data_IF_649736854422
#
_entry.id   IF_649736854422
#
_cell.length_a   1.000
_cell.length_b   1.000
_cell.length_c   1.000
_cell.angle_alpha   90.00
_cell.angle_beta   90.00
_cell.angle_gamma   90.00
#
_symmetry.space_group_name_H-M   'P 1'
#
loop_
_entity.id
_entity.type
_entity.pdbx_description
1 polymer ?
#
# COMPACT_ATOMS: atom_id res chain seq x y z
N UNK A 1 35.83 -35.85 -4.51
CA UNK A 1 34.24 -35.60 -3.94
C UNK A 1 33.32 -34.47 -4.09
N UNK A 2 32.52 -34.95 -5.16
CA UNK A 2 31.40 -33.81 -5.29
C UNK A 2 30.44 -33.72 -4.55
N UNK A 3 29.89 -32.56 -4.13
CA UNK A 3 28.63 -32.18 -3.49
C UNK A 3 27.50 -31.61 -4.65
N UNK A 4 26.65 -32.64 -3.65
CA UNK A 4 25.20 -32.62 -5.10
C UNK A 4 24.48 -31.22 -4.92
N UNK A 5 24.39 -30.88 -6.03
CA UNK A 5 23.21 -29.77 -6.39
C UNK A 5 22.01 -29.79 -6.01
N UNK A 6 21.54 -28.99 -5.10
CA UNK A 6 20.11 -28.59 -4.87
C UNK A 6 19.30 -28.56 -5.85
N UNK A 7 18.16 -28.80 -5.86
CA UNK A 7 17.03 -28.32 -7.32
C UNK A 7 16.38 -27.22 -6.40
N UNK A 8 16.03 -26.62 -7.14
CA UNK A 8 14.72 -25.55 -7.00
C UNK A 8 13.58 -25.95 -6.66
N UNK A 9 13.26 -25.77 -5.28
CA UNK A 9 11.82 -26.25 -4.63
C UNK A 9 10.61 -25.51 -5.55
N UNK A 10 10.05 -25.93 -6.27
CA UNK A 10 8.97 -25.88 -6.40
C UNK A 10 7.70 -24.70 -5.29
N UNK A 11 7.41 -23.21 -5.89
CA UNK A 11 6.60 -22.54 -4.89
C UNK A 11 5.38 -22.89 -4.96
N UNK A 12 5.53 -24.04 -3.70
CA UNK A 12 3.52 -24.23 -3.49
C UNK A 12 2.84 -23.63 -3.27
N UNK A 13 1.62 -23.26 -4.13
CA UNK A 13 0.51 -22.66 -3.51
C UNK A 13 -0.50 -23.20 -1.96
N UNK A 14 -0.62 -22.69 -1.27
CA UNK A 14 -1.16 -22.95 -0.19
C UNK A 14 -2.49 -23.12 -0.33
N UNK A 15 -3.06 -24.19 -0.89
CA UNK A 15 -4.12 -24.64 -1.23
C UNK A 15 -5.10 -24.34 0.45
N UNK A 16 -5.83 -23.46 1.44
CA UNK A 16 -6.61 -23.17 2.01
C UNK A 16 -7.43 -24.55 2.04
N UNK A 17 -8.10 -25.20 3.52
CA UNK A 17 -8.77 -26.71 3.41
C UNK A 17 -9.88 -26.75 3.20
N UNK A 18 -10.13 -27.94 3.07
CA UNK A 18 -11.45 -28.66 2.04
C UNK A 18 -12.44 -27.89 1.76
N UNK A 19 -12.72 -26.90 1.38
CA UNK A 19 -14.24 -26.33 1.14
C UNK A 19 -14.97 -26.64 0.40
N UNK A 20 -16.34 -26.93 0.48
CA UNK A 20 -17.60 -27.29 -0.57
C UNK A 20 -17.26 -26.23 -1.98
N UNK A 21 -17.27 -27.24 -3.11
CA UNK A 21 -17.55 -26.34 -4.05
C UNK A 21 -18.79 -24.89 -4.22
N UNK A 22 -18.30 -23.58 -4.02
CA UNK A 22 -19.21 -22.62 -3.37
C UNK A 22 -19.57 -22.34 -5.55
N UNK A 23 -20.64 -22.89 -5.46
CA UNK A 23 -21.37 -22.58 -5.99
C UNK A 23 -22.00 -21.43 -6.60
N UNK A 24 -21.53 -20.53 -7.19
CA UNK A 24 -22.22 -18.77 -7.26
C UNK A 24 -21.39 -18.15 -8.06
N UNK A 25 -21.57 -16.62 -8.30
CA UNK A 25 -20.82 -15.35 -8.73
C UNK A 25 -20.02 -15.25 -8.14
N UNK A 26 -18.34 -15.23 -9.44
CA UNK A 26 -17.24 -15.10 -8.35
C UNK A 26 -17.28 -13.35 -8.70
N UNK A 27 -15.57 -12.94 -7.83
CA UNK A 27 -15.42 -11.41 -7.52
C UNK A 27 -13.70 -11.56 -7.65
N UNK A 28 -13.38 -11.14 -8.65
CA UNK A 28 -11.71 -10.77 -8.52
C UNK A 28 -11.15 -9.10 -7.62
N UNK A 29 -10.21 -9.89 -6.70
CA UNK A 29 -9.39 -8.84 -6.11
C UNK A 29 -8.11 -8.90 -6.42
N UNK A 30 -7.41 -7.59 -7.14
CA UNK A 30 -6.23 -7.73 -7.07
C UNK A 30 -5.16 -6.55 -7.01
N UNK A 31 -3.79 -6.81 -6.20
CA UNK A 31 -3.53 -5.92 -5.50
C UNK A 31 -1.87 -6.19 -6.48
N UNK A 32 -1.74 -4.43 -6.58
CA UNK A 32 0.06 -4.36 -7.90
C UNK A 32 0.65 -3.43 -6.69
N UNK A 33 1.42 -3.81 -6.21
CA UNK A 33 2.72 -3.05 -5.55
C UNK A 33 3.72 -3.43 -5.76
N UNK A 34 4.85 -2.90 -5.47
CA UNK A 34 6.28 -2.79 -5.53
C UNK A 34 7.16 -3.87 -4.98
N UNK A 35 6.30 -5.30 -4.58
CA UNK A 35 6.76 -6.53 -4.53
C UNK A 35 6.09 -7.79 -5.60
N UNK A 36 5.03 -6.81 -6.56
CA UNK A 36 4.48 -7.71 -7.39
C UNK A 36 3.02 -7.59 -7.41
N UNK A 37 2.27 -8.49 -8.26
CA UNK A 37 1.05 -8.28 -8.59
C UNK A 37 0.78 -9.74 -7.36
N UNK A 38 -0.76 -10.04 -6.90
CA UNK A 38 -1.54 -10.72 -6.31
C UNK A 38 -3.13 -10.21 -6.51
N UNK A 39 -3.46 -11.56 -6.61
CA UNK A 39 -4.87 -11.79 -7.37
C UNK A 39 -5.80 -12.49 -6.33
N UNK A 40 -7.03 -12.30 -5.74
CA UNK A 40 -7.69 -13.34 -5.19
C UNK A 40 -9.08 -13.50 -5.67
N UNK A 41 -9.27 -15.12 -6.10
CA UNK A 41 -10.50 -14.87 -6.41
C UNK A 41 -11.53 -15.33 -5.00
N UNK A 42 -12.94 -14.75 -4.73
CA UNK A 42 -14.01 -15.12 -3.95
C UNK A 42 -15.16 -15.31 -4.67
N UNK A 43 -16.23 -15.58 -4.20
CA UNK A 43 -17.52 -15.70 -3.58
C UNK A 43 -17.61 -14.45 -3.87
N UNK A 44 -19.51 -14.31 -4.00
CA UNK A 44 -20.11 -12.95 -4.00
C UNK A 44 -20.68 -12.72 -2.78
N UNK A 45 -20.83 -13.98 -1.65
CA UNK A 45 -21.33 -14.17 -0.80
C UNK A 45 -20.17 -14.22 0.58
N UNK A 46 -18.96 -14.44 0.38
CA UNK A 46 -18.30 -15.10 0.93
C UNK A 46 -17.49 -14.11 1.50
N UNK A 47 -17.24 -14.13 2.74
CA UNK A 47 -15.99 -13.72 3.76
C UNK A 47 -14.71 -13.46 3.31
N UNK A 48 -13.98 -14.45 3.32
CA UNK A 48 -12.76 -14.89 2.54
C UNK A 48 -12.30 -15.10 1.22
N UNK A 49 -11.18 -15.31 0.61
CA UNK A 49 -10.47 -15.30 -0.41
C UNK A 49 -11.13 -17.19 -0.51
N UNK A 50 -11.12 -17.52 -1.66
CA UNK A 50 -11.57 -19.46 -2.38
C UNK A 50 -10.47 -19.24 -2.67
N UNK A 51 -9.20 -18.78 -3.35
CA UNK A 51 -8.37 -18.92 -3.88
C UNK A 51 -7.46 -17.47 -3.96
N UNK A 52 -6.03 -17.98 -3.79
CA UNK A 52 -4.79 -16.44 -3.83
C UNK A 52 -3.85 -16.67 -4.55
N UNK A 53 -3.13 -16.22 -5.44
CA UNK A 53 -2.37 -16.66 -5.94
C UNK A 53 -1.13 -15.10 -6.08
N UNK A 54 0.22 -15.38 -6.11
CA UNK A 54 1.36 -14.54 -6.32
C UNK A 54 1.83 -14.09 -7.44
N UNK A 55 2.19 -13.46 -8.34
CA UNK A 55 2.12 -13.30 -9.41
C UNK A 55 4.04 -13.01 -9.75
N UNK A 56 4.53 -13.46 -11.04
CA UNK A 56 6.07 -13.30 -10.67
C UNK A 56 6.94 -11.51 -11.08
N UNK A 57 6.94 -11.30 -9.93
CA UNK A 57 7.69 -9.53 -9.99
C UNK A 57 6.66 -8.27 -10.25
N UNK A 58 6.64 -7.49 -9.91
CA UNK A 58 6.04 -6.15 -10.15
C UNK A 58 5.76 -5.91 -11.74
N UNK A 59 4.38 -5.17 -11.52
CA UNK A 59 4.00 -4.36 -12.94
C UNK A 59 4.95 -3.48 -13.88
N UNK A 60 5.41 -3.63 -14.74
CA UNK A 60 6.19 -2.22 -15.48
C UNK A 60 5.95 -0.94 -15.21
N UNK A 61 6.92 0.18 -14.42
CA UNK A 61 6.01 1.42 -14.68
C UNK A 61 6.84 1.84 -15.76
N UNK A 62 6.59 3.15 -16.46
CA UNK A 62 7.41 3.93 -17.05
C UNK A 62 7.39 5.34 -17.54
N UNK A 63 7.61 5.81 -18.52
CA UNK A 63 7.37 7.26 -18.81
C UNK A 63 5.93 7.65 -19.06
N UNK A 64 4.91 6.25 -19.39
CA UNK A 64 3.54 6.64 -19.80
C UNK A 64 3.08 6.44 -18.46
N UNK A 65 3.17 5.51 -17.30
CA UNK A 65 2.85 5.54 -16.50
C UNK A 65 2.85 3.61 -16.07
N UNK A 66 2.00 3.55 -15.66
CA UNK A 66 2.04 1.79 -15.14
C UNK A 66 1.26 1.11 -16.58
N UNK A 67 2.36 -0.03 -16.43
CA UNK A 67 1.94 -0.74 -17.97
C UNK A 67 0.74 -1.72 -18.10
N UNK A 68 -0.23 -1.43 -19.05
CA UNK A 68 -1.77 -2.01 -18.28
C UNK A 68 -1.29 -2.96 -19.29
N UNK A 69 -0.56 -3.33 -20.16
CA UNK A 69 -0.30 -4.62 -20.98
C UNK A 69 0.27 -5.41 -20.39
N UNK A 70 1.40 -5.09 -19.54
CA UNK A 70 1.77 -6.20 -18.71
C UNK A 70 1.41 -6.66 -17.37
N UNK A 71 0.17 -5.83 -17.31
CA UNK A 71 -0.80 -5.49 -15.80
C UNK A 71 -1.49 -6.69 -16.61
N UNK A 72 -2.46 -7.12 -17.62
CA UNK A 72 -2.92 -8.16 -18.16
C UNK A 72 -1.84 -9.67 -18.80
N UNK A 73 -1.03 -9.35 -19.00
CA UNK A 73 -0.23 -10.73 -18.80
C UNK A 73 -0.07 -11.38 -17.99
N UNK A 74 0.42 -10.86 -16.49
CA UNK A 74 0.35 -11.30 -15.98
C UNK A 74 -1.51 -11.85 -15.06
N UNK A 75 -2.27 -10.71 -15.13
CA UNK A 75 -3.42 -11.09 -14.40
C UNK A 75 -4.46 -11.69 -15.18
N UNK A 76 -4.38 -12.17 -16.33
CA UNK A 76 -5.23 -13.04 -17.22
C UNK A 76 -4.93 -14.29 -17.39
N UNK A 77 -3.65 -14.77 -17.42
CA UNK A 77 -3.58 -15.86 -16.94
C UNK A 77 -3.90 -16.74 -15.11
N UNK A 78 -3.41 -16.02 -14.32
CA UNK A 78 -3.93 -16.20 -13.01
C UNK A 78 -5.43 -16.78 -12.84
N UNK A 79 -6.18 -15.45 -13.11
CA UNK A 79 -7.32 -15.69 -13.15
C UNK A 79 -8.11 -16.48 -14.02
N UNK A 80 -7.93 -17.31 -14.60
CA UNK A 80 -8.21 -18.17 -15.13
C UNK A 80 -7.79 -19.70 -14.69
N UNK A 81 -6.27 -19.36 -14.34
CA UNK A 81 -5.99 -20.73 -13.30
C UNK A 81 -6.40 -20.48 -11.86
N UNK A 82 -6.80 -19.64 -11.18
CA UNK A 82 -8.09 -19.53 -10.25
C UNK A 82 -9.20 -20.09 -9.88
N UNK A 83 -9.49 -20.06 -11.29
CA UNK A 83 -11.06 -20.07 -11.83
C UNK A 83 -10.80 -22.34 -11.80
N UNK A 84 -10.39 -22.39 -12.60
CA UNK A 84 -9.97 -24.04 -13.06
C UNK A 84 -9.63 -24.70 -11.44
N UNK A 85 -8.63 -24.15 -10.86
CA UNK A 85 -8.88 -24.73 -9.55
C UNK A 85 -9.66 -24.93 -8.74
N UNK A 86 -10.54 -23.88 -8.52
CA UNK A 86 -11.81 -23.94 -8.15
C UNK A 86 -13.25 -24.54 -8.89
N UNK A 87 -12.96 -25.24 -9.83
CA UNK A 87 -13.73 -25.73 -10.77
C UNK A 87 -15.19 -25.14 -11.11
N UNK A 88 -14.28 -24.00 -11.56
CA UNK A 88 -15.53 -22.71 -11.69
C UNK A 88 -15.12 -22.51 -13.58
N UNK A 89 -14.36 -22.92 -13.82
CA UNK A 89 -13.82 -22.95 -15.73
C UNK A 89 -14.85 -23.19 -16.29
N UNK A 90 -14.95 -21.57 -17.29
CA UNK A 90 -16.20 -20.81 -17.86
C UNK A 90 -17.27 -20.50 -17.07
N UNK A 91 -17.18 -19.80 -15.59
CA UNK A 91 -17.96 -19.07 -14.71
C UNK A 91 -17.56 -17.60 -15.07
N UNK A 92 -18.62 -16.38 -14.92
CA UNK A 92 -18.26 -15.12 -15.23
C UNK A 92 -18.04 -14.76 -13.89
N UNK A 93 -17.12 -13.77 -14.27
CA UNK A 93 -16.31 -12.56 -12.95
C UNK A 93 -17.72 -11.61 -12.85
N UNK A 94 -18.31 -11.22 -11.93
CA UNK A 94 -19.65 -10.41 -11.72
C UNK A 94 -18.69 -8.86 -11.52
N UNK A 95 -17.55 -8.84 -10.91
CA UNK A 95 -16.81 -7.89 -10.72
C UNK A 95 -15.20 -8.07 -10.30
N UNK A 96 -14.34 -6.98 -10.57
CA UNK A 96 -13.49 -6.70 -10.20
C UNK A 96 -12.96 -5.79 -10.05
N UNK A 97 -11.98 -5.98 -8.63
CA UNK A 97 -11.77 -4.33 -8.46
C UNK A 97 -10.13 -4.46 -8.44
N UNK A 98 -9.23 -3.73 -8.82
CA UNK A 98 -7.56 -3.35 -9.17
C UNK A 98 -7.07 -2.46 -7.92
N UNK A 99 -6.54 -2.99 -7.30
CA UNK A 99 -5.49 -1.44 -6.83
C UNK A 99 -3.99 -1.64 -6.96
N UNK A 100 -3.45 -0.53 -7.38
CA UNK A 100 -2.17 -0.73 -8.05
C UNK A 100 -1.57 1.05 -7.15
N UNK A 101 -0.06 0.69 -6.72
CA UNK A 101 0.67 1.77 -6.79
C UNK A 101 1.04 2.88 -7.45
N UNK A 102 1.04 4.08 -6.82
CA UNK A 102 1.27 5.00 -8.32
C UNK A 102 -0.04 5.60 -9.35
N UNK A 103 -1.59 4.65 -8.84
CA UNK A 103 -2.68 4.76 -9.83
C UNK A 103 -3.20 6.33 -9.83
N UNK A 104 -3.15 7.11 -8.43
CA UNK A 104 -3.65 8.82 -8.77
C UNK A 104 -3.24 9.19 -9.69
N UNK A 105 -1.63 8.88 -9.71
CA UNK A 105 -1.19 10.10 -11.00
C UNK A 105 -0.20 9.21 -12.10
N UNK A 106 -0.17 8.08 -11.85
CA UNK A 106 0.47 6.76 -13.07
C UNK A 106 -0.57 6.33 -13.50
N UNK A 107 -1.64 6.07 -13.27
CA UNK A 107 -2.58 4.88 -13.80
C UNK A 107 -3.53 5.37 -14.65
N UNK A 108 -2.92 6.43 -15.75
CA UNK A 108 -3.69 6.87 -16.57
C UNK A 108 -3.76 6.07 -17.92
N UNK A 109 -3.20 5.19 -18.45
CA UNK A 109 -3.17 3.55 -19.24
C UNK A 109 -4.04 2.80 -18.70
N UNK A 110 -3.98 2.35 -17.32
CA UNK A 110 -5.37 1.41 -17.00
C UNK A 110 -6.38 1.85 -16.81
N UNK A 111 -6.49 2.96 -16.65
CA UNK A 111 -8.06 3.62 -16.81
C UNK A 111 -8.60 3.88 -18.31
N UNK A 112 -7.44 3.87 -18.94
CA UNK A 112 -7.95 3.87 -20.61
C UNK A 112 -8.37 2.27 -21.29
N UNK A 113 -7.37 1.38 -21.20
CA UNK A 113 -7.32 -0.14 -21.99
C UNK A 113 -7.69 -0.66 -20.90
N UNK A 114 -7.86 -0.73 -19.37
CA UNK A 114 -8.58 -1.90 -18.48
C UNK A 114 -10.01 -2.45 -18.86
N UNK A 115 -10.89 -1.37 -18.78
CA UNK A 115 -12.03 -1.60 -19.17
C UNK A 115 -12.63 -2.44 -20.22
N UNK A 116 -12.07 -2.34 -21.27
CA UNK A 116 -12.63 -3.47 -22.40
C UNK A 116 -11.84 -4.27 -22.60
N UNK A 117 -10.59 -4.58 -21.97
CA UNK A 117 -9.80 -5.92 -21.96
C UNK A 117 -10.12 -6.98 -21.24
N UNK A 118 -10.64 -6.25 -19.62
CA UNK A 118 -11.36 -7.16 -18.96
C UNK A 118 -12.67 -7.66 -19.27
N UNK A 119 -13.51 -6.93 -20.01
CA UNK A 119 -15.29 -7.00 -20.87
C UNK A 119 -14.39 -8.13 -21.86
N UNK A 120 -13.59 -7.76 -22.60
CA UNK A 120 -13.62 -8.93 -23.56
C UNK A 120 -12.92 -10.32 -22.86
N UNK A 121 -12.01 -10.11 -22.60
CA UNK A 121 -10.83 -11.40 -21.67
C UNK A 121 -11.96 -12.43 -20.89
N UNK A 122 -13.04 -11.95 -19.75
CA UNK A 122 -13.25 -12.31 -18.66
C UNK A 122 -15.07 -11.95 -18.68
N UNK A 123 -15.40 -11.14 -19.70
CA UNK A 123 -17.22 -11.16 -19.39
C UNK A 123 -17.04 -10.11 -18.13
N UNK A 124 -15.93 -9.37 -17.57
CA UNK A 124 -16.39 -8.29 -16.93
C UNK A 124 -16.87 -7.25 -16.78
N UNK A 125 -18.29 -6.62 -16.21
CA UNK A 125 -19.09 -5.65 -16.57
C UNK A 125 -18.87 -4.70 -15.34
N UNK A 126 -18.69 -5.23 -14.29
CA UNK A 126 -18.39 -4.23 -12.92
C UNK A 126 -16.37 -4.08 -12.58
N UNK A 127 -15.89 -2.82 -12.92
CA UNK A 127 -14.72 -2.88 -12.55
C UNK A 127 -14.44 -1.41 -11.74
N UNK A 128 -13.47 -1.32 -10.52
CA UNK A 128 -13.24 -0.76 -9.65
C UNK A 128 -11.76 -0.45 -9.73
N UNK A 129 -11.37 0.53 -9.85
CA UNK A 129 -9.94 0.91 -10.03
C UNK A 129 -9.19 1.74 -8.99
N UNK A 130 -8.70 1.54 -8.17
CA UNK A 130 -8.69 2.28 -7.05
C UNK A 130 -6.60 2.32 -6.61
N UNK A 131 -6.48 3.51 -6.24
CA UNK A 131 -5.04 3.44 -5.36
C UNK A 131 -4.62 2.43 -4.38
N UNK A 132 -3.45 2.27 -3.97
CA UNK A 132 -3.25 0.91 -3.38
C UNK A 132 -3.64 1.31 -1.86
N UNK A 133 -3.38 2.38 -1.44
CA UNK A 133 -4.62 3.12 -0.40
C UNK A 133 -5.26 3.44 -0.09
N UNK A 134 -6.34 3.33 -1.12
CA UNK A 134 -7.74 2.57 -0.58
C UNK A 134 -8.32 1.59 -0.93
N UNK A 135 -7.15 0.38 -1.49
CA UNK A 135 -7.93 -1.26 -1.23
C UNK A 135 -6.87 -1.35 0.19
N UNK A 136 -5.73 -0.72 0.96
CA UNK A 136 -5.45 -0.73 2.15
C UNK A 136 -6.42 -0.64 3.57
N UNK A 137 -7.06 0.71 2.83
CA UNK A 137 -8.07 1.34 3.58
C UNK A 137 -9.06 0.00 4.12
N UNK A 138 -9.59 -0.22 2.47
CA UNK A 138 -10.74 -1.43 2.63
C UNK A 138 -10.26 -2.50 3.01
N UNK A 139 -9.64 -3.17 3.13
CA UNK A 139 -9.05 -4.46 4.00
C UNK A 139 -8.67 -3.79 5.21
N UNK A 140 -7.88 -3.17 5.75
CA UNK A 140 -7.95 -2.49 7.43
C UNK A 140 -8.83 -2.19 7.85
N UNK A 141 -9.69 -1.08 7.34
CA UNK A 141 -10.96 -0.39 8.22
C UNK A 141 -12.60 -0.93 7.62
N UNK A 142 -12.38 -1.61 6.41
CA UNK A 142 -13.70 -1.76 5.81
C UNK A 142 -14.20 -0.89 4.82
N UNK A 143 -16.06 -0.32 4.95
CA UNK A 143 -16.64 0.43 4.24
C UNK A 143 -17.52 1.12 5.86
N UNK A 144 -15.84 1.62 6.63
CA UNK A 144 -16.79 2.32 7.54
C UNK A 144 -15.70 3.91 8.13
N UNK A 145 -16.42 4.66 8.54
CA UNK A 145 -15.50 6.05 9.53
C UNK A 145 -14.35 5.27 9.76
N UNK A 146 -13.06 6.55 8.99
CA UNK A 146 -11.97 6.13 9.64
C UNK A 146 -10.67 7.00 8.98
N UNK A 147 -9.64 6.23 9.53
CA UNK A 147 -7.98 6.34 8.91
C UNK A 147 -7.32 5.29 9.11
N UNK A 148 -6.51 4.84 7.62
CA UNK A 148 -5.04 3.92 7.14
C UNK A 148 -4.35 4.72 7.25
N UNK A 149 -3.33 4.09 8.13
CA UNK A 149 -1.59 4.41 8.00
C UNK A 149 -0.84 3.22 6.70
N UNK A 150 -0.78 3.28 5.71
CA UNK A 150 0.23 2.43 4.93
C UNK A 150 1.51 2.73 5.00
N UNK A 151 2.49 2.17 6.17
CA UNK A 151 3.56 1.90 5.93
C UNK A 151 4.72 1.05 5.34
N UNK A 152 5.19 1.11 4.68
CA UNK A 152 6.58 0.05 3.71
C UNK A 152 7.87 0.97 3.31
N UNK A 153 8.15 1.06 2.67
CA UNK A 153 9.30 1.52 1.58
C UNK A 153 8.72 3.19 2.09
N UNK A 154 7.53 3.51 1.01
CA UNK A 154 7.34 4.78 1.84
C UNK A 154 6.01 5.35 3.15
N UNK A 155 5.50 5.64 3.33
CA UNK A 155 4.20 6.30 3.88
C UNK A 155 3.12 6.76 3.38
N UNK A 156 1.88 6.14 3.25
CA UNK A 156 0.67 7.07 3.07
C UNK A 156 -0.41 7.21 3.97
N UNK A 157 -1.19 8.28 4.79
CA UNK A 157 -2.10 8.10 5.65
C UNK A 157 -3.24 8.71 4.79
N UNK A 158 -5.02 7.80 4.51
CA UNK A 158 -6.08 8.08 3.88
C UNK A 158 -6.98 7.68 4.76
N UNK A 159 -7.81 8.57 5.11
CA UNK A 159 -9.38 8.51 5.85
C UNK A 159 -10.34 8.84 5.13
N UNK A 160 -11.85 8.88 5.55
CA UNK A 160 -12.87 9.06 5.10
C UNK A 160 -13.85 9.11 6.18
N UNK A 161 -15.14 9.76 5.61
CA UNK A 161 -16.34 9.96 6.42
C UNK A 161 -17.38 9.24 5.86
N UNK A 162 -16.99 8.65 4.28
CA UNK A 162 -17.78 7.87 3.33
C UNK A 162 -18.56 9.04 2.64
N UNK A 163 -18.33 10.10 2.77
CA UNK A 163 -18.75 10.89 1.64
C UNK A 163 -17.56 12.10 0.42
N UNK A 164 -16.27 11.62 1.31
CA UNK A 164 -14.99 12.07 0.92
C UNK A 164 -13.99 11.75 0.91
N UNK A 165 -12.41 11.89 0.54
CA UNK A 165 -11.28 11.23 0.97
C UNK A 165 -10.71 12.19 1.19
N UNK A 166 -10.10 12.10 2.46
CA UNK A 166 -8.55 12.92 2.72
C UNK A 166 -7.70 12.21 2.50
N UNK A 167 -6.20 12.88 1.87
CA UNK A 167 -5.27 12.21 1.74
C UNK A 167 -4.14 13.05 2.82
N UNK A 168 -2.99 12.11 3.11
CA UNK A 168 -1.50 12.83 4.06
C UNK A 168 -0.73 12.38 3.35
N UNK A 169 0.29 12.80 3.30
CA UNK A 169 1.50 12.13 2.72
C UNK A 169 1.55 11.40 1.50
N UNK A 170 2.42 10.29 1.14
CA UNK A 170 2.74 9.64 -0.07
C UNK A 170 3.00 10.58 -0.89
N UNK A 171 3.68 11.42 -0.99
CA UNK A 171 4.61 12.30 -2.16
C UNK A 171 5.53 11.92 -2.59
N UNK A 172 6.28 10.19 -2.04
CA UNK A 172 7.43 9.78 -2.50
C UNK A 172 8.67 10.22 -1.70
N UNK A 173 9.52 9.29 -1.58
CA UNK A 173 10.60 9.33 -0.54
C UNK A 173 11.47 10.80 -1.05
N UNK A 174 11.50 11.76 -2.13
CA UNK A 174 12.28 13.00 -1.64
C UNK A 174 11.38 14.10 -1.79
N UNK A 175 9.94 13.92 -1.88
CA UNK A 175 9.30 15.14 -1.52
C UNK A 175 7.95 15.01 -0.09
N UNK A 176 8.25 13.55 0.57
CA UNK A 176 7.41 13.12 1.59
C UNK A 176 7.64 11.70 1.44
N UNK A 177 6.80 11.07 2.74
CA UNK A 177 6.78 9.46 2.53
C UNK A 177 7.14 9.59 4.60
N UNK A 178 7.20 10.65 4.87
CA UNK A 178 7.81 10.82 6.41
C UNK A 178 7.45 10.26 7.15
N UNK A 179 8.54 9.33 7.78
CA UNK A 179 8.06 8.29 9.06
C UNK A 179 8.24 7.00 8.22
N UNK A 180 8.14 6.85 6.70
CA UNK A 180 8.14 5.51 5.87
C UNK A 180 10.04 4.99 6.35
N UNK A 181 9.97 3.40 5.88
CA UNK A 181 11.11 2.94 5.89
C UNK A 181 12.09 3.61 4.89
N UNK A 182 12.15 4.18 4.06
CA UNK A 182 13.14 4.80 3.12
C UNK A 182 13.33 6.05 3.85
N UNK A 183 12.28 6.60 4.54
CA UNK A 183 12.75 8.05 5.26
C UNK A 183 13.69 7.86 6.78
N UNK A 184 12.95 6.72 7.47
CA UNK A 184 13.89 6.08 8.71
C UNK A 184 14.99 5.52 8.22
N UNK A 185 15.57 4.24 7.18
CA UNK A 185 16.48 4.47 6.36
C UNK A 185 17.52 5.54 5.76
N UNK A 186 17.24 6.46 5.07
CA UNK A 186 18.01 7.61 5.25
C UNK A 186 18.67 8.40 6.69
N UNK A 187 17.76 8.59 7.51
CA UNK A 187 18.11 9.08 8.55
C UNK A 187 19.03 8.44 9.01
N UNK A 188 19.03 7.13 9.36
CA UNK A 188 19.98 6.31 9.97
C UNK A 188 21.22 6.05 9.12
N UNK A 189 21.46 6.10 7.77
CA UNK A 189 22.46 6.47 7.37
C UNK A 189 23.50 7.83 7.37
N UNK A 190 22.04 8.52 7.27
CA UNK A 190 23.14 10.08 7.42
C UNK A 190 24.08 10.12 9.02
N UNK A 191 23.09 9.45 9.95
CA UNK A 191 24.18 9.36 11.44
C UNK A 191 25.05 8.42 11.22
N UNK A 192 25.15 7.52 10.51
CA UNK A 192 26.16 6.49 10.27
C UNK A 192 27.25 7.51 9.58
N UNK A 193 27.01 8.11 8.50
CA UNK A 193 27.61 8.75 7.91
C UNK A 193 28.03 10.00 8.82
N UNK A 194 27.59 10.50 9.71
CA UNK A 194 27.95 11.84 10.37
C UNK A 194 29.42 11.45 11.68
N UNK A 195 28.86 9.66 11.93
CA UNK A 195 29.57 8.87 13.15
C UNK A 195 31.02 8.73 11.94
N UNK A 196 31.30 8.48 11.21
CA UNK A 196 32.20 8.67 10.55
C UNK A 196 32.95 9.77 9.62
N UNK A 197 32.37 10.47 9.53
CA UNK A 197 33.41 11.91 9.09
C UNK A 197 33.97 12.87 11.07
N UNK A 198 33.43 12.34 12.05
CA UNK A 198 33.42 12.66 13.32
C UNK A 198 32.73 13.93 13.43
N UNK A 199 31.23 14.00 12.89
CA UNK A 199 30.31 15.12 13.28
C UNK A 199 29.34 15.36 13.94
N UNK A 200 28.84 16.25 15.07
CA UNK A 200 27.87 15.74 16.00
C UNK A 200 26.62 15.19 15.33
N UNK A 201 25.54 14.77 16.26
CA UNK A 201 24.44 13.89 16.17
C UNK A 201 24.83 12.47 15.08
N UNK A 202 26.27 11.54 14.93
CA UNK A 202 26.67 10.88 14.46
C UNK A 202 26.09 9.71 15.32
N UNK A 203 25.81 8.02 14.53
CA UNK A 203 25.47 7.41 15.66
C UNK A 203 26.72 6.00 15.39
N UNK A 204 27.65 5.59 16.55
CA UNK A 204 28.97 4.57 15.91
C UNK A 204 28.27 3.56 15.95
N UNK A 205 26.88 3.11 16.41
CA UNK A 205 26.17 1.62 16.25
C UNK A 205 25.68 1.56 14.82
N UNK A 206 25.07 2.86 14.26
CA UNK A 206 24.85 3.05 13.18
C UNK A 206 25.95 3.11 12.07
N UNK A 207 26.60 3.37 12.64
CA UNK A 207 27.85 2.76 11.05
C UNK A 207 28.53 1.67 11.51
N UNK A 208 28.55 0.87 12.51
CA UNK A 208 28.83 -0.24 12.31
C UNK A 208 27.93 -1.27 11.75
N UNK A 209 26.50 -0.83 11.94
CA UNK A 209 25.27 -1.80 11.16
C UNK A 209 25.79 -1.11 9.44
N UNK A 210 25.95 0.11 9.40
CA UNK A 210 25.89 0.41 7.92
C UNK A 210 27.11 -0.86 7.20
N UNK A 211 28.29 -0.47 8.09
CA UNK A 211 29.07 -1.39 7.12
C UNK A 211 29.04 -3.03 7.25
N UNK A 212 28.33 -3.50 7.71
CA UNK A 212 27.91 -4.49 8.36
C UNK A 212 26.61 -5.18 6.95
N UNK A 213 26.20 -4.01 6.76
CA UNK A 213 24.96 -4.20 5.49
C UNK A 213 25.58 -3.97 4.16
N UNK A 214 26.41 -2.68 4.18
CA UNK A 214 26.68 -1.89 2.49
C UNK A 214 28.30 -1.82 2.35
N UNK A 215 29.12 -2.24 3.34
CA UNK A 215 30.53 -2.35 3.27
C UNK A 215 31.01 -1.35 3.58
N UNK A 216 32.26 -0.61 3.19
CA UNK A 216 32.96 0.71 3.43
C UNK A 216 32.21 1.82 3.87
N UNK A 217 32.22 2.61 4.32
CA UNK A 217 31.22 3.77 4.43
C UNK A 217 31.37 5.03 3.68
N UNK A 218 33.02 4.50 3.33
CA UNK A 218 33.16 5.76 1.85
C UNK A 218 32.61 5.35 0.16
N UNK A 219 32.35 3.82 0.58
CA UNK A 219 31.82 2.96 -1.00
C UNK A 219 30.27 3.39 -0.98
N UNK A 220 29.65 3.86 -0.08
CA UNK A 220 28.02 3.60 -0.15
C UNK A 220 27.65 5.13 -0.47
N UNK A 221 28.57 5.86 -1.11
CA UNK A 221 27.57 6.78 -2.26
C UNK A 221 27.93 6.33 -3.48
N UNK A 222 28.68 5.15 -4.30
CA UNK A 222 29.16 4.73 -5.65
C UNK A 222 28.28 4.04 -5.84
N UNK A 223 27.22 2.99 -4.83
CA UNK A 223 26.64 1.79 -4.61
C UNK A 223 24.94 2.49 -4.73
N UNK A 224 24.22 3.49 -4.14
CA UNK A 224 23.22 4.04 -3.80
C UNK A 224 22.92 5.24 -4.94
N UNK A 225 24.08 5.63 -5.22
CA UNK A 225 23.36 6.76 -6.28
C UNK A 225 23.15 6.42 -8.03
N UNK A 226 24.17 5.71 -8.48
CA UNK A 226 23.58 4.84 -10.05
C UNK A 226 22.48 3.96 -9.92
N UNK A 227 21.59 3.77 -8.73
CA UNK A 227 20.66 2.84 -8.41
C UNK A 227 19.01 3.43 -9.11
N UNK A 228 18.14 2.52 -9.09
CA UNK A 228 16.53 2.97 -10.01
C UNK A 228 15.99 2.77 -8.79
N UNK A 229 16.42 1.91 -8.07
CA UNK A 229 15.45 1.42 -6.47
C UNK A 229 15.64 1.99 -5.19
N UNK A 230 16.92 3.32 -5.13
CA UNK A 230 16.78 3.49 -4.70
C UNK A 230 15.85 3.97 -2.69
N UNK A 231 14.89 4.19 -3.10
CA UNK A 231 13.90 4.14 -1.35
C UNK A 231 13.78 2.56 -0.77
N UNK A 232 13.73 1.57 -2.11
CA UNK A 232 13.71 0.15 -1.35
C UNK A 232 15.61 -0.14 -0.34
N UNK A 233 16.53 0.53 -0.88
CA UNK A 233 17.42 0.10 -0.48
C UNK A 233 17.72 1.23 0.68
N UNK A 234 17.79 2.29 1.16
CA UNK A 234 17.04 3.15 1.58
C UNK A 234 16.32 2.64 3.08
N UNK A 235 15.03 1.73 2.49
CA UNK A 235 14.31 1.10 3.39
C UNK A 235 14.80 -0.20 3.92
N UNK A 236 15.40 -0.53 3.12
CA UNK A 236 16.19 -1.76 3.74
C UNK A 236 17.19 -1.78 5.11
N UNK A 237 17.24 -0.71 5.32
CA UNK A 237 18.17 0.02 6.52
C UNK A 237 17.52 0.38 7.81
N UNK A 238 16.12 0.22 7.74
CA UNK A 238 15.22 0.80 8.39
C UNK A 238 14.98 0.07 9.83
N UNK A 239 15.15 -1.60 9.24
CA UNK A 239 15.27 -2.53 10.68
C UNK A 239 16.61 -1.94 11.32
N UNK A 240 17.50 -1.83 10.72
CA UNK A 240 19.00 -1.49 11.69
C UNK A 240 18.75 -0.63 12.21
N UNK A 241 18.44 0.69 12.00
CA UNK A 241 17.68 1.62 13.17
C UNK A 241 17.18 0.76 14.10
N UNK A 242 16.01 0.12 14.20
CA UNK A 242 14.81 -0.10 15.33
C UNK A 242 15.82 -1.08 16.16
N UNK A 243 16.73 -1.90 15.34
CA UNK A 243 17.72 -2.64 15.93
C UNK A 243 18.62 -1.98 16.92
N UNK A 244 18.85 -0.99 16.82
CA UNK A 244 20.06 -0.13 17.92
C UNK A 244 19.18 1.14 18.35
N UNK A 245 17.79 1.33 18.36
CA UNK A 245 17.37 1.93 19.33
C UNK A 245 16.81 1.71 20.47
N UNK A 246 17.27 0.42 20.90
CA UNK A 246 17.39 -0.08 22.64
C UNK A 246 18.88 0.61 23.64
N UNK A 247 19.29 1.04 22.54
CA UNK A 247 21.10 1.27 23.13
C UNK A 247 21.46 2.46 22.49
N UNK A 248 20.94 3.10 21.80
CA UNK A 248 21.66 4.14 20.56
C UNK A 248 20.30 5.14 20.59
N UNK A 249 20.83 6.74 21.28
CA UNK A 249 19.65 7.96 21.63
C UNK A 249 19.37 8.43 20.00
N UNK A 250 20.39 8.15 19.13
CA UNK A 250 20.45 8.75 18.00
C UNK A 250 18.98 8.30 16.90
N UNK A 251 19.73 6.92 17.13
CA UNK A 251 18.32 5.83 16.59
C UNK A 251 17.22 5.91 17.19
N UNK A 252 16.75 5.65 18.73
CA UNK A 252 15.73 5.99 19.20
C UNK A 252 15.28 7.60 19.01
N UNK A 253 16.23 8.32 18.67
CA UNK A 253 15.05 9.62 18.13
C UNK A 253 15.06 9.92 16.76
N UNK A 254 16.02 9.05 15.83
CA UNK A 254 15.05 8.74 14.50
C UNK A 254 13.85 8.38 14.24
N UNK A 255 13.53 7.18 15.32
CA UNK A 255 12.23 6.18 15.40
C UNK A 255 10.81 7.60 16.29
N UNK A 256 11.46 8.00 17.00
CA UNK A 256 10.52 9.05 17.55
C UNK A 256 9.94 10.05 16.49
N UNK A 257 11.34 10.76 16.11
CA UNK A 257 10.49 11.42 14.80
C UNK A 257 9.60 11.07 13.60
N UNK A 258 10.12 9.73 13.14
CA UNK A 258 9.21 8.82 12.46
C UNK A 258 7.65 8.70 13.38
N UNK A 259 7.88 8.52 14.18
CA UNK A 259 6.54 8.15 14.58
C UNK A 259 5.51 9.29 14.85
N UNK A 260 6.30 10.47 14.76
CA UNK A 260 5.39 11.99 15.19
C UNK A 260 5.39 12.14 13.80
N UNK A 261 5.68 11.63 12.62
CA UNK A 261 5.01 12.26 11.41
C UNK A 261 4.32 11.51 10.87
N UNK A 262 4.38 9.72 11.35
CA UNK A 262 2.97 9.00 11.14
C UNK A 262 1.72 9.45 11.87
N UNK A 263 1.89 10.45 12.64
CA UNK A 263 0.72 10.11 13.57
C UNK A 263 0.01 11.64 13.06
N UNK A 264 1.35 12.55 12.65
CA UNK A 264 0.33 13.90 11.84
C UNK A 264 0.11 13.63 10.89
N UNK A 265 0.78 12.67 9.98
CA UNK A 265 -0.44 12.35 8.67
C UNK A 265 -2.09 11.97 9.01
N UNK A 266 -1.97 11.08 10.09
CA UNK A 266 -2.94 10.17 10.76
C UNK A 266 -3.60 11.23 11.27
N UNK A 267 -3.05 12.03 12.15
CA UNK A 267 -4.53 13.58 12.69
C UNK A 267 -4.86 14.01 11.29
N UNK A 268 -4.32 14.78 10.16
CA UNK A 268 -4.89 15.20 8.96
C UNK A 268 -5.67 14.86 8.33
N UNK A 269 -5.95 13.18 8.19
CA UNK A 269 -7.15 12.51 7.69
C UNK A 269 -8.17 11.60 8.35
N UNK A 270 -7.83 11.86 9.84
CA UNK A 270 -9.14 11.64 10.25
C UNK A 270 -10.42 11.98 10.78
N UNK A 271 -11.19 11.61 10.10
CA UNK A 271 -12.47 12.24 10.13
C UNK A 271 -12.95 12.54 11.83
N UNK A 272 -13.61 13.45 12.10
CA UNK A 272 -14.44 13.73 12.89
C UNK A 272 -14.79 12.74 13.67
N UNK A 273 -14.80 12.81 14.97
CA UNK A 273 -15.91 11.26 15.85
C UNK A 273 -17.44 11.37 15.06
N UNK A 274 -17.53 10.30 14.76
CA UNK A 274 -19.17 9.76 14.58
C UNK A 274 -19.96 10.61 14.88
N UNK A 275 -21.30 10.54 14.07
CA UNK A 275 -22.69 11.02 14.90
C UNK A 275 -22.89 10.36 16.51
N UNK A 276 -22.36 9.05 16.56
CA UNK A 276 -22.68 8.58 17.78
C UNK A 276 -21.84 9.08 19.02
N UNK A 277 -20.80 9.81 18.23
CA UNK A 277 -19.53 9.62 19.51
C UNK A 277 -18.60 8.73 19.38
N UNK A 278 -18.96 7.41 18.60
CA UNK A 278 -18.04 6.29 18.70
C UNK A 278 -16.77 7.23 18.44
N UNK A 279 -15.07 6.51 18.76
CA UNK A 279 -13.76 6.93 18.37
C UNK A 279 -13.87 6.40 17.13
N UNK A 280 -12.92 7.83 16.27
CA UNK A 280 -12.66 6.82 15.04
C UNK A 280 -11.53 6.04 15.00
N UNK A 281 -11.66 5.30 14.01
CA UNK A 281 -10.93 3.75 14.07
C UNK A 281 -9.58 4.47 13.41
N UNK A 282 -8.04 4.36 13.88
CA UNK A 282 -6.97 4.36 12.87
C UNK A 282 -6.26 3.30 12.40
N UNK A 283 -6.14 2.52 11.25
CA UNK A 283 -5.62 1.35 11.49
C UNK A 283 -4.30 1.53 10.77
N UNK A 284 -3.18 0.59 11.15
CA UNK A 284 -1.97 0.21 10.79
C UNK A 284 -1.75 -0.62 10.19
N UNK A 285 -1.41 -0.66 8.74
CA UNK A 285 -0.60 -1.54 7.95
C UNK A 285 0.74 -1.52 7.10
N UNK A 286 1.37 -2.50 6.56
CA UNK A 286 2.53 -2.93 5.71
C UNK A 286 3.37 -3.15 6.71
N UNK A 287 4.68 -2.75 6.05
CA UNK A 287 6.05 -4.11 6.62
C UNK A 287 6.48 -3.09 7.71
N UNK A 288 6.39 -1.89 7.36
CA UNK A 288 6.84 -1.02 8.39
C UNK A 288 6.16 -0.81 10.22
N UNK A 289 5.06 -1.45 10.13
CA UNK A 289 4.68 -1.53 11.51
C UNK A 289 5.49 -2.45 12.23
N UNK A 290 6.15 -3.93 11.35
CA UNK A 290 6.86 -4.96 11.71
C UNK A 290 7.61 -4.93 12.87
N UNK A 291 8.47 -3.56 12.83
CA UNK A 291 10.08 -2.82 13.89
C UNK A 291 8.57 -3.41 15.14
N UNK A 292 7.85 -3.26 15.08
CA UNK A 292 7.42 -3.58 16.60
C UNK A 292 7.80 -2.57 17.55
N UNK A 293 7.81 -2.83 18.92
CA UNK A 293 7.69 -1.63 20.03
C UNK A 293 8.75 -0.52 19.59
N UNK A 294 10.00 -0.39 18.73
CA UNK A 294 11.18 0.66 18.96
C UNK A 294 10.07 1.53 18.08
N UNK A 295 9.36 1.50 17.35
CA UNK A 295 8.60 2.35 16.67
C UNK A 295 7.37 2.55 17.45
N UNK A 296 6.08 1.22 17.10
CA UNK A 296 4.59 1.57 17.88
C UNK A 296 5.07 2.13 19.16
N UNK A 297 6.09 2.10 20.32
CA UNK A 297 5.61 3.03 21.22
C UNK A 297 5.26 4.10 21.21
N UNK A 298 6.52 4.81 20.57
CA UNK A 298 6.64 6.39 20.48
C UNK A 298 4.94 7.09 19.84
N UNK A 299 4.46 6.11 18.69
CA UNK A 299 3.98 6.40 17.62
C UNK A 299 1.98 6.15 18.66
N UNK A 300 1.90 5.32 19.43
CA UNK A 300 0.77 5.41 20.45
C UNK A 300 0.86 6.65 21.54
N UNK A 301 2.09 6.59 21.96
CA UNK A 301 2.23 8.06 22.38
C UNK A 301 1.55 9.22 21.78
N UNK A 302 2.04 9.35 20.59
CA UNK A 302 2.21 10.99 19.15
C UNK A 302 0.74 10.45 19.12
N UNK A 303 -0.26 9.61 18.90
CA UNK A 303 -1.52 8.93 18.57
C UNK A 303 -2.09 9.42 19.91
N UNK A 304 -2.02 9.34 20.67
CA UNK A 304 -2.81 9.29 22.19
C UNK A 304 -2.72 11.07 21.97
N UNK A 305 -1.89 11.73 22.38
CA UNK A 305 -1.78 12.96 22.66
C UNK A 305 -2.34 14.05 21.45
N UNK A 306 -2.13 13.45 20.33
CA UNK A 306 -2.73 14.43 19.04
C UNK A 306 -4.34 13.97 18.86
N UNK A 307 -4.40 12.53 18.85
CA UNK A 307 -6.03 12.18 18.30
C UNK A 307 -6.51 11.40 19.71
N UNK A 308 -7.00 12.03 20.83
CA UNK A 308 -7.46 11.38 21.97
C UNK A 308 -9.37 10.94 21.90
N UNK A 309 -9.58 11.17 20.40
CA UNK A 309 -10.82 11.12 20.41
C UNK A 309 -10.74 9.28 19.22
N UNK A 310 -10.01 8.54 18.68
CA UNK A 310 -8.95 7.89 18.09
C UNK A 310 -8.46 6.78 19.18
N UNK A 311 -9.11 6.03 18.35
CA UNK A 311 -8.63 4.27 18.64
C UNK A 311 -7.60 3.58 17.40
N UNK A 312 -6.34 3.43 18.23
CA UNK A 312 -5.45 2.42 17.20
C UNK A 312 -6.00 1.40 17.01
N UNK A 313 -5.97 0.52 15.97
CA UNK A 313 -6.20 -1.14 15.77
C UNK A 313 -5.60 -1.51 15.02
N UNK A 314 -5.40 -2.52 15.04
CA UNK A 314 -4.96 -3.16 13.53
C UNK A 314 -5.71 -3.70 13.07
N UNK A 315 -5.01 -3.53 11.78
CA UNK A 315 -5.69 -3.50 10.14
C UNK A 315 -6.23 -4.71 10.59
N UNK A 316 -7.56 -5.20 9.77
CA UNK A 316 -8.43 -6.43 9.60
C UNK A 316 -7.91 -7.50 8.85
N UNK A 317 -7.49 -6.63 7.38
CA UNK A 317 -7.18 -7.11 6.34
C UNK A 317 -5.75 -6.63 5.77
N UNK A 318 -5.15 -7.20 4.53
CA UNK A 318 -4.55 -6.85 3.97
C UNK A 318 -5.15 -6.16 2.31
N UNK A 319 -4.20 -5.37 1.87
CA UNK A 319 -4.73 -4.11 0.52
C UNK A 319 -5.29 -5.26 -0.32
N UNK A 320 -4.88 -7.36 -0.42
CA UNK A 320 -5.56 -7.84 -1.39
C UNK A 320 -7.32 -8.41 -0.89
N UNK A 321 -7.06 -8.05 0.16
CA UNK A 321 -8.70 -8.69 0.66
C UNK A 321 -9.70 -7.57 0.71
N UNK A 322 -8.48 -6.17 0.90
CA UNK A 322 -9.13 -4.95 0.24
C UNK A 322 -9.95 -4.62 -1.03
N UNK A 323 -9.15 -4.85 -1.65
CA UNK A 323 -9.63 -5.48 -3.58
C UNK A 323 -10.51 -6.32 -3.28
N UNK A 324 -10.46 -7.57 -2.67
CA UNK A 324 -11.54 -8.21 -2.99
C UNK A 324 -12.78 -8.18 -2.30
N UNK A 325 -13.09 -7.07 -1.14
CA UNK A 325 -14.01 -6.47 -0.58
C UNK A 325 -14.41 -5.61 -1.43
N UNK A 326 -13.84 -4.22 -1.96
CA UNK A 326 -14.71 -3.79 -2.79
C UNK A 326 -14.97 -4.08 -4.19
N UNK A 327 -14.41 -5.59 -4.40
CA UNK A 327 -14.75 -6.55 -5.62
C UNK A 327 -16.30 -6.37 -5.54
N UNK A 328 -16.39 -7.42 -4.14
CA UNK A 328 -17.86 -7.71 -3.80
C UNK A 328 -18.95 -6.95 -3.35
N UNK A 329 -18.69 -5.55 -2.85
CA UNK A 329 -19.86 -4.80 -2.53
C UNK A 329 -19.86 -3.98 -4.01
N UNK A 330 -19.10 -4.50 -4.83
CA UNK A 330 -19.42 -3.62 -6.52
C UNK A 330 -20.41 -4.50 -7.36
N UNK A 331 -19.98 -5.67 -7.06
CA UNK A 331 -21.17 -7.16 -7.32
C UNK A 331 -22.27 -6.89 -6.69
N UNK A 332 -22.62 -6.83 -5.53
CA UNK A 332 -24.08 -6.38 -4.87
C UNK A 332 -24.58 -4.82 -4.96
N UNK A 333 -23.73 -4.34 -5.25
CA UNK A 333 -23.94 -2.80 -5.25
C UNK A 333 -24.35 -1.61 -3.80
N UNK A 334 -23.09 -2.70 -3.08
CA UNK A 334 -22.97 -2.23 -1.59
C UNK A 334 -21.79 -1.69 -1.65
N UNK A 335 -20.99 -0.81 -2.70
CA UNK A 335 -19.94 -0.05 -2.26
C UNK A 335 -20.49 1.57 -1.91
N UNK A 336 -20.09 1.63 -0.37
CA UNK A 336 -20.18 2.88 -0.02
C UNK A 336 -18.96 4.02 0.15
N UNK A 337 -17.92 3.01 0.01
CA UNK A 337 -16.59 4.00 -0.47
C UNK A 337 -17.00 5.19 -1.05
N UNK A 338 -16.44 6.38 -0.92
CA UNK A 338 -16.72 7.38 -2.17
C UNK A 338 -15.75 7.81 -3.52
N UNK A 339 -16.44 7.69 -4.56
CA UNK A 339 -15.80 8.11 -5.76
C UNK A 339 -14.86 8.83 -5.88
N UNK A 340 -13.72 8.25 -6.33
CA UNK A 340 -12.83 9.84 -6.39
C UNK A 340 -12.39 9.51 -7.72
N UNK A 341 -12.03 10.65 -8.59
CA UNK A 341 -11.71 10.50 -10.36
C UNK A 341 -10.03 9.92 -10.36
N UNK A 342 -9.17 9.72 -9.33
CA UNK A 342 -7.93 9.29 -9.53
C UNK A 342 -7.63 8.33 -8.16
N UNK A 343 -8.95 8.41 -6.85
CA UNK A 343 -8.17 6.95 -5.79
C UNK A 343 -9.28 6.12 -6.13
N UNK A 344 -10.29 5.90 -6.32
CA UNK A 344 -11.66 5.07 -6.66
C UNK A 344 -12.73 5.46 -7.53
N UNK A 345 -12.08 5.10 -9.02
CA UNK A 345 -13.04 4.94 -10.14
C UNK A 345 -13.67 3.55 -10.28
N UNK A 346 -15.42 3.76 -10.17
CA UNK A 346 -15.45 2.85 -11.56
C UNK A 346 -15.89 3.71 -12.83
N UNK A 347 -15.52 2.84 -13.77
CA UNK A 347 -15.96 3.18 -14.99
C UNK A 347 -17.40 2.75 -15.37
N UNK A 348 -18.32 4.20 -15.92
CA UNK A 348 -19.59 4.27 -15.93
C UNK A 348 -20.92 4.75 -15.24
N UNK A 349 -19.87 4.58 -14.25
CA UNK A 349 -20.66 5.67 -13.24
C UNK A 349 -19.87 7.08 -13.54
N UNK A 350 -20.47 7.87 -13.86
CA UNK A 350 -20.19 9.22 -13.67
C UNK A 350 -19.63 10.16 -12.39
N UNK A 351 -19.05 11.03 -11.68
CA UNK A 351 -18.88 11.39 -10.98
C UNK A 351 -20.40 12.37 -10.47
N UNK A 352 -20.41 11.73 -9.46
CA UNK A 352 -21.55 12.24 -8.49
C UNK A 352 -21.59 14.28 -7.98
N UNK A 353 -22.54 14.60 -8.81
CA UNK A 353 -22.52 16.36 -8.64
C UNK A 353 -22.55 16.11 -6.96
N UNK A 354 -21.02 16.94 -6.68
CA UNK A 354 -21.25 17.52 -5.69
C UNK A 354 -22.18 18.57 -5.73
N UNK A 355 -22.86 18.68 -4.68
CA UNK A 355 -24.04 20.15 -4.52
C UNK A 355 -22.71 20.58 -3.37
N UNK A 356 -22.64 21.94 -3.94
CA UNK A 356 -22.46 22.94 -3.42
C UNK A 356 -20.72 23.20 -2.45
N UNK A 357 -20.25 23.62 -3.60
CA UNK A 357 -19.11 24.38 -3.39
C UNK A 357 -19.01 25.34 -4.62
N UNK A 358 -18.69 26.63 -4.44
CA UNK A 358 -18.63 27.81 -5.61
C UNK A 358 -17.31 28.17 -5.51
N UNK A 359 -16.95 27.34 -6.32
CA UNK A 359 -15.17 27.54 -7.26
C UNK A 359 -15.00 29.50 -7.60
N UNK A 360 -14.16 29.70 -5.95
CA UNK A 360 -13.39 31.18 -6.59
C UNK A 360 -12.50 30.75 -7.87
N UNK A 361 -12.56 31.34 -8.90
CA UNK A 361 -11.37 31.57 -10.10
C UNK A 361 -10.56 32.41 -9.10
N UNK A 362 -9.12 31.55 -8.68
CA UNK A 362 -7.83 32.42 -8.83
C UNK A 362 -7.20 32.17 -9.90
N UNK A 363 -6.93 33.01 -10.86
CA UNK A 363 -5.92 33.62 -11.87
C UNK A 363 -4.68 32.65 -11.83
N UNK A 364 -4.41 31.70 -12.96
CA UNK A 364 -3.08 31.14 -12.83
C UNK A 364 -2.45 31.57 -14.05
N UNK A 365 -1.34 32.25 -13.44
CA UNK A 365 -0.04 33.23 -14.59
C UNK A 365 0.94 31.89 -14.60
N UNK A 366 1.24 31.36 -15.89
CA UNK A 366 1.98 30.45 -15.18
C UNK A 366 3.97 30.84 -15.31
N UNK A 367 4.33 29.97 -14.14
CA UNK A 367 5.91 30.58 -13.97
C UNK A 367 6.65 29.81 -14.89
N UNK A 368 7.42 30.61 -15.59
CA UNK A 368 8.35 30.05 -16.47
C UNK A 368 9.81 29.81 -15.72
N UNK A 369 10.34 28.34 -15.61
CA UNK A 369 11.78 28.42 -15.30
C UNK A 369 12.37 27.93 -16.47
#
# INVERSE_FOLDING_TARGET
>A
MSAPRRSPESTAARAGAEGAAVSGPYVLGVDSGGSGLRVALGAVGGSAPVATRDCEGPVRTGPAGIDAGHLLEQLLPAARLLLEQCGAAGSGIEAVAIGAAGMATLGGQLRAELPAALEDALGVRRLALAGDAVTAYAGAVGQRPGAVVAGGTGMIALGTDLTSWRRADGWGHLLGDSGGGAWIGRAGLDAAMRAHDGRRGGSAALLSRLEAVFGPAPELPGLLYPRTDRPAVLASFAPEVAACAGHDPVAAGILREAAAHVAEAAEAVCPAAGRDGEPCEVALTGGLFRMGDPLLVPLREELSRRLPQARMVPGSGDPLTGALSIARALATGDLRLPRHPTLLRVPGEGPERQSGQVATEQDSRPVSL
#
